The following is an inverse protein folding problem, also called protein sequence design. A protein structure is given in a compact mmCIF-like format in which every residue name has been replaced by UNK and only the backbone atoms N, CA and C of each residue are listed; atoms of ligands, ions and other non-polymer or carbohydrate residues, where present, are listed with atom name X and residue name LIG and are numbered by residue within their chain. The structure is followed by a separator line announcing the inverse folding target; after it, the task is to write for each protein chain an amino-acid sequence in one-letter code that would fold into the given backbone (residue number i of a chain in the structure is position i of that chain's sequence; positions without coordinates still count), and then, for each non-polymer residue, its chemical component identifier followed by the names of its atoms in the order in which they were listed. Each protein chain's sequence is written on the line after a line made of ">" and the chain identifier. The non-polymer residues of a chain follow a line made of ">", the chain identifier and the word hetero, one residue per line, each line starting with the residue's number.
data_IF_636310447184
#
_entry.id   IF_636310447184
#
_cell.length_a   1.000
_cell.length_b   1.000
_cell.length_c   1.000
_cell.angle_alpha   90.00
_cell.angle_beta   90.00
_cell.angle_gamma   90.00
#
_symmetry.space_group_name_H-M   'P 1'
#
loop_
_entity.id
_entity.type
_entity.pdbx_description
1 polymer ?
#
# COMPACT_ATOMS: atom_id res chain seq x y z
N UNK A 1 3.94 0.19 52.15
CA UNK A 1 3.52 1.20 51.13
C UNK A 1 5.00 2.03 50.33
N UNK A 2 6.13 1.00 49.64
CA UNK A 2 6.79 1.40 49.19
C UNK A 2 7.52 0.32 48.47
N UNK A 3 7.12 -0.77 47.73
CA UNK A 3 7.86 -1.55 47.16
C UNK A 3 7.09 -1.39 45.17
N UNK A 4 5.96 -1.69 45.57
CA UNK A 4 4.97 -1.40 43.84
C UNK A 4 5.33 0.20 42.95
N UNK A 5 5.46 1.08 43.74
CA UNK A 5 5.89 2.27 42.94
C UNK A 5 7.02 2.49 42.18
N UNK A 6 8.11 1.42 42.20
CA UNK A 6 9.19 1.76 41.83
C UNK A 6 9.19 0.62 40.56
N UNK A 7 8.22 -0.36 39.72
CA UNK A 7 8.16 -1.19 38.97
C UNK A 7 7.13 -0.63 37.69
N UNK A 8 6.97 0.29 37.78
CA UNK A 8 6.22 1.27 36.40
C UNK A 8 6.65 2.40 35.76
N UNK A 9 8.25 2.68 36.20
CA UNK A 9 8.46 3.96 35.53
C UNK A 9 10.16 3.61 34.77
N UNK A 10 10.19 2.39 34.25
CA UNK A 10 11.06 2.36 33.45
C UNK A 10 11.15 1.71 32.22
N UNK A 11 10.07 2.16 31.13
CA UNK A 11 9.90 1.69 29.91
C UNK A 11 11.15 2.02 29.11
N UNK A 12 11.55 1.26 28.63
CA UNK A 12 12.58 1.13 27.66
C UNK A 12 12.60 1.60 26.45
N UNK A 13 12.68 2.82 25.93
CA UNK A 13 12.39 3.14 24.60
C UNK A 13 12.46 2.31 23.38
N UNK A 14 11.38 2.34 22.52
CA UNK A 14 11.61 1.65 21.40
C UNK A 14 12.04 0.36 20.77
N UNK A 15 11.92 -0.84 21.51
CA UNK A 15 11.77 -1.93 20.50
C UNK A 15 10.58 -2.35 19.93
N UNK A 16 10.03 -1.59 18.85
CA UNK A 16 8.84 -2.46 18.47
C UNK A 16 9.12 -4.15 18.22
N UNK A 17 8.31 -4.67 19.34
CA UNK A 17 8.33 -5.85 18.99
C UNK A 17 8.06 -6.23 17.84
N UNK A 18 8.65 -6.60 16.60
CA UNK A 18 8.35 -7.33 15.05
C UNK A 18 8.14 -8.17 15.45
N UNK A 19 6.83 -9.17 15.79
CA UNK A 19 6.12 -10.17 16.21
C UNK A 19 6.15 -11.26 14.43
N UNK A 20 7.50 -11.71 14.49
CA UNK A 20 7.61 -12.07 12.74
C UNK A 20 6.63 -12.97 12.49
N UNK A 21 5.48 -12.64 11.45
CA UNK A 21 4.20 -13.07 10.99
C UNK A 21 4.32 -14.63 10.82
N UNK A 22 5.46 -15.92 10.36
CA UNK A 22 5.58 -16.95 10.67
C UNK A 22 5.75 -17.37 12.61
N UNK A 23 5.82 -16.76 13.43
CA UNK A 23 5.60 -17.77 14.41
C UNK A 23 4.38 -18.30 15.15
N UNK A 24 3.18 -16.87 14.46
CA UNK A 24 1.95 -17.41 15.35
C UNK A 24 1.24 -18.56 14.03
N UNK A 25 1.59 -19.23 13.01
CA UNK A 25 1.34 -20.43 12.37
C UNK A 25 1.91 -21.72 12.46
N UNK A 26 3.41 -21.26 12.92
CA UNK A 26 4.22 -22.28 13.46
C UNK A 26 3.09 -23.06 14.89
N UNK A 27 2.94 -21.71 15.68
CA UNK A 27 2.74 -22.07 16.75
C UNK A 27 1.42 -22.85 17.02
N UNK A 28 0.41 -22.01 16.20
CA UNK A 28 -0.86 -23.17 16.00
C UNK A 28 -0.89 -24.35 15.32
N UNK A 29 -0.40 -24.36 14.43
CA UNK A 29 -0.19 -25.61 13.88
C UNK A 29 0.87 -26.57 14.63
N UNK A 30 1.57 -26.60 15.47
CA UNK A 30 2.40 -26.95 16.74
C UNK A 30 1.41 -28.10 17.37
N UNK A 31 0.59 -26.57 18.21
CA UNK A 31 0.03 -26.70 19.25
C UNK A 31 -1.65 -27.81 18.58
N UNK A 32 -1.71 -27.91 17.24
CA UNK A 32 -3.07 -28.93 16.70
C UNK A 32 -2.68 -29.97 16.55
N UNK A 33 -0.77 -30.42 16.03
CA UNK A 33 -0.45 -31.44 16.10
C UNK A 33 -0.02 -32.14 17.15
N UNK A 34 0.21 -31.59 18.32
CA UNK A 34 0.57 -31.95 19.33
C UNK A 34 -0.78 -32.19 20.17
N UNK A 35 -1.82 -31.43 20.25
CA UNK A 35 -3.51 -32.24 20.52
C UNK A 35 -3.73 -33.63 19.51
N UNK A 36 -3.43 -33.21 18.30
CA UNK A 36 -3.61 -34.28 17.98
C UNK A 36 -2.86 -36.31 18.42
N UNK A 37 -1.70 -35.95 18.74
CA UNK A 37 -0.53 -36.70 19.29
C UNK A 37 -1.37 -37.13 20.56
N UNK A 38 -1.35 -36.06 21.42
CA UNK A 38 -1.77 -36.34 22.61
C UNK A 38 -3.12 -37.24 22.70
N UNK A 39 -4.12 -37.17 21.87
CA UNK A 39 -5.63 -37.54 21.97
C UNK A 39 -5.01 -39.32 21.48
N UNK A 40 -4.32 -39.22 20.45
CA UNK A 40 -4.02 -40.12 19.52
C UNK A 40 -2.96 -41.42 21.12
N UNK A 41 -2.20 -41.13 21.37
CA UNK A 41 -2.04 -41.51 22.35
C UNK A 41 -2.30 -42.23 23.93
N UNK A 42 -3.33 -41.02 23.78
CA UNK A 42 -4.49 -41.63 25.06
C UNK A 42 -5.38 -42.41 24.74
N UNK A 43 -5.73 -42.70 23.63
CA UNK A 43 -6.45 -43.71 22.46
C UNK A 43 -5.58 -44.91 22.67
N UNK A 44 -4.74 -45.00 22.28
CA UNK A 44 -3.75 -46.11 22.11
C UNK A 44 -3.53 -46.91 23.78
N UNK A 45 -3.30 -45.76 24.34
CA UNK A 45 -2.49 -46.41 25.97
C UNK A 45 -4.00 -46.69 26.51
N UNK A 46 -5.37 -46.40 25.92
CA UNK A 46 -6.36 -47.03 26.79
C UNK A 46 -6.73 -49.05 26.16
N UNK A 47 -6.80 -48.43 24.63
CA UNK A 47 -6.82 -49.74 23.89
C UNK A 47 -5.94 -51.13 24.69
N UNK A 48 -4.84 -50.64 24.61
CA UNK A 48 -3.36 -51.64 24.48
C UNK A 48 -3.16 -51.84 25.96
N UNK A 49 -3.43 -51.26 26.41
CA UNK A 49 -1.95 -51.43 27.96
C UNK A 49 -3.43 -50.99 28.99
N UNK A 50 -4.47 -50.36 29.22
CA UNK A 50 -5.78 -50.33 30.40
C UNK A 50 -6.62 -50.61 30.08
N UNK A 51 -7.40 -51.48 28.81
CA UNK A 51 -8.55 -52.07 28.84
C UNK A 51 -8.52 -54.03 29.01
N UNK A 52 -7.21 -54.03 28.57
CA UNK A 52 -6.86 -55.78 29.04
C UNK A 52 -7.17 -56.58 30.14
N UNK A 53 -6.11 -55.36 31.10
CA UNK A 53 -6.15 -55.86 32.64
C UNK A 53 -7.71 -55.42 33.42
N UNK A 54 -8.29 -54.53 32.89
CA UNK A 54 -9.47 -54.22 33.28
C UNK A 54 -10.70 -55.48 32.72
N UNK A 55 -10.11 -55.44 31.63
CA UNK A 55 -11.35 -56.98 31.34
C UNK A 55 -10.92 -58.20 32.12
N UNK A 56 -10.05 -58.49 31.94
CA UNK A 56 -9.72 -59.71 33.02
C UNK A 56 -10.25 -59.80 34.41
N UNK A 57 -9.89 -58.23 34.91
CA UNK A 57 -10.46 -58.42 36.21
C UNK A 57 -12.28 -58.27 36.30
N UNK A 58 -12.57 -57.75 35.36
CA UNK A 58 -14.50 -57.94 35.30
C UNK A 58 -14.34 -59.17 34.81
N UNK A 59 -13.63 -60.17 34.27
CA UNK A 59 -13.97 -61.60 34.55
C UNK A 59 -14.33 -62.27 35.57
N UNK A 60 -13.09 -61.85 36.21
CA UNK A 60 -13.02 -62.67 38.14
C UNK A 60 -13.64 -62.13 38.85
N UNK A 61 -14.53 -60.66 38.60
CA UNK A 61 -14.99 -60.39 39.70
C UNK A 61 -17.01 -60.56 39.33
N UNK A 62 -17.01 -60.62 38.37
CA UNK A 62 -18.51 -60.57 37.58
C UNK A 62 -19.06 -61.90 36.93
N UNK A 63 -18.95 -63.18 37.15
CA UNK A 63 -18.66 -64.29 36.35
C UNK A 63 -20.28 -64.52 36.18
N UNK A 64 -20.67 -65.09 34.66
CA UNK A 64 -21.74 -65.00 34.28
C UNK A 64 -22.26 -64.04 32.92
N UNK A 65 -23.63 -63.91 32.72
CA UNK A 65 -24.53 -63.34 31.82
C UNK A 65 -24.24 -61.95 32.19
N UNK A 66 -24.31 -61.54 33.44
CA UNK A 66 -24.32 -60.17 34.18
C UNK A 66 -22.77 -59.51 33.44
N UNK A 67 -21.67 -60.30 32.75
CA UNK A 67 -20.30 -59.68 32.64
C UNK A 67 -20.46 -59.12 30.51
N UNK A 68 -21.00 -59.43 30.13
CA UNK A 68 -21.40 -59.27 28.82
C UNK A 68 -22.02 -57.77 29.10
N UNK A 69 -23.19 -58.06 29.60
CA UNK A 69 -24.00 -56.67 29.51
C UNK A 69 -23.29 -55.87 30.10
N UNK A 70 -22.21 -55.82 31.58
CA UNK A 70 -21.29 -54.70 32.16
C UNK A 70 -20.58 -54.12 31.13
N UNK A 71 -20.03 -55.07 29.70
CA UNK A 71 -18.76 -55.29 28.93
C UNK A 71 -19.21 -54.44 27.91
N UNK A 72 -20.43 -54.14 27.42
CA UNK A 72 -20.91 -53.71 26.36
C UNK A 72 -21.33 -51.87 26.71
N UNK A 73 -21.95 -51.94 28.08
CA UNK A 73 -22.01 -50.68 28.29
C UNK A 73 -20.78 -49.64 28.78
N UNK A 74 -19.92 -50.62 28.67
CA UNK A 74 -18.34 -49.81 29.44
C UNK A 74 -18.05 -49.45 27.84
N UNK A 75 -17.82 -50.14 27.37
CA UNK A 75 -17.65 -50.01 25.79
C UNK A 75 -18.00 -48.52 25.09
N UNK A 76 -19.58 -49.11 25.04
CA UNK A 76 -20.35 -47.74 24.87
C UNK A 76 -20.02 -46.39 25.14
N UNK A 77 -19.93 -46.49 26.56
CA UNK A 77 -19.41 -45.12 27.38
C UNK A 77 -17.65 -44.90 26.91
N UNK A 78 -16.83 -45.52 26.58
CA UNK A 78 -15.45 -45.47 25.96
C UNK A 78 -15.51 -44.73 25.20
N UNK A 79 -16.21 -45.19 24.05
CA UNK A 79 -16.09 -44.74 22.58
C UNK A 79 -17.24 -43.24 22.53
N UNK A 80 -18.38 -43.26 23.65
CA UNK A 80 -19.07 -41.79 23.25
C UNK A 80 -17.68 -40.81 24.22
N UNK A 81 -17.20 -41.00 25.12
CA UNK A 81 -15.85 -40.55 25.45
C UNK A 81 -15.11 -40.10 24.20
N UNK A 82 -14.49 -40.83 24.17
CA UNK A 82 -13.60 -40.23 22.91
C UNK A 82 -13.98 -39.48 21.94
N UNK A 83 -14.66 -39.94 21.36
CA UNK A 83 -15.65 -38.86 20.41
C UNK A 83 -16.18 -37.71 21.10
N UNK A 84 -16.53 -37.74 22.07
CA UNK A 84 -16.50 -36.40 22.77
C UNK A 84 -15.57 -35.94 22.82
N UNK A 85 -14.04 -36.04 23.02
CA UNK A 85 -12.83 -35.07 23.02
C UNK A 85 -12.49 -35.13 21.96
N UNK A 86 -12.34 -35.67 20.94
CA UNK A 86 -12.16 -35.48 19.71
C UNK A 86 -13.08 -34.31 19.16
N UNK A 87 -13.91 -34.28 19.31
CA UNK A 87 -15.16 -33.08 19.15
C UNK A 87 -14.55 -31.90 19.45
N UNK A 88 -14.67 -31.99 20.73
CA UNK A 88 -13.90 -30.50 21.98
C UNK A 88 -12.22 -30.26 21.17
N UNK A 89 -11.36 -30.92 20.75
CA UNK A 89 -10.15 -30.65 20.07
C UNK A 89 -10.59 -30.07 18.59
N UNK A 90 -11.44 -30.58 17.95
CA UNK A 90 -11.70 -29.72 17.02
C UNK A 90 -12.51 -28.76 16.83
N UNK A 91 -13.19 -28.52 17.83
CA UNK A 91 -13.82 -27.18 17.63
C UNK A 91 -13.02 -26.10 18.34
N UNK A 92 -12.12 -26.21 19.39
CA UNK A 92 -11.21 -25.61 20.08
C UNK A 92 -10.27 -25.29 18.87
N UNK A 93 -9.78 -26.19 18.08
CA UNK A 93 -8.56 -25.77 17.29
C UNK A 93 -9.26 -25.03 15.97
N UNK A 94 -10.78 -24.79 15.24
CA UNK A 94 -11.64 -24.30 14.36
C UNK A 94 -11.42 -22.62 15.14
N UNK A 95 -11.77 -22.62 16.79
CA UNK A 95 -12.24 -21.55 17.04
C UNK A 95 -10.74 -20.79 17.09
N UNK A 96 -9.59 -21.19 17.92
CA UNK A 96 -7.86 -20.67 17.97
C UNK A 96 -7.80 -20.28 16.61
N UNK A 97 -8.30 -20.81 15.22
CA UNK A 97 -7.88 -20.20 13.87
C UNK A 97 -8.60 -18.70 13.58
N UNK A 98 -10.18 -19.11 13.91
CA UNK A 98 -11.01 -17.75 13.24
C UNK A 98 -10.52 -16.60 14.31
N UNK A 99 -10.04 -16.84 15.55
CA UNK A 99 -9.61 -15.71 16.50
C UNK A 99 -8.08 -14.80 15.84
N UNK A 100 -6.95 -16.49 15.58
CA UNK A 100 -6.04 -15.66 14.41
C UNK A 100 -6.36 -14.99 13.63
N UNK A 101 -7.18 -15.38 12.84
CA UNK A 101 -7.02 -14.64 11.81
C UNK A 101 -7.78 -13.48 11.82
N UNK A 102 -9.07 -12.88 12.66
CA UNK A 102 -9.57 -11.99 13.09
C UNK A 102 -8.52 -11.15 14.05
N UNK A 103 -7.61 -11.41 14.45
CA UNK A 103 -5.88 -10.82 15.20
C UNK A 103 -5.44 -9.45 13.79
N UNK A 104 -5.05 -10.75 13.27
CA UNK A 104 -4.14 -10.39 12.31
C UNK A 104 -4.99 -9.42 11.16
N UNK A 105 -6.12 -9.62 11.05
CA UNK A 105 -6.84 -8.42 10.09
C UNK A 105 -6.97 -7.22 11.10
N UNK A 106 -7.64 -7.06 12.16
CA UNK A 106 -6.97 -6.05 13.04
C UNK A 106 -5.64 -5.55 13.16
N UNK A 107 -5.10 -6.14 13.16
CA UNK A 107 -3.44 -5.50 13.16
C UNK A 107 -3.22 -4.53 11.78
N UNK A 108 -3.74 -5.73 10.52
CA UNK A 108 -3.08 -5.00 9.43
C UNK A 108 -4.04 -4.15 9.64
N UNK A 109 -5.21 -3.43 9.44
CA UNK A 109 -6.46 -2.75 9.80
C UNK A 109 -5.39 -1.30 10.75
N UNK A 110 -5.21 -1.44 11.88
CA UNK A 110 -4.75 -0.62 12.59
C UNK A 110 -3.01 -0.28 12.52
N UNK A 111 -2.40 -1.12 11.51
CA UNK A 111 -1.18 -0.36 10.67
C UNK A 111 -1.30 0.64 9.72
N UNK A 112 -2.27 0.04 8.75
CA UNK A 112 -3.24 1.07 7.98
C UNK A 112 -3.67 2.26 8.40
N UNK A 113 -4.70 2.11 9.04
CA UNK A 113 -5.03 3.56 10.09
C UNK A 113 -4.41 4.48 10.64
N UNK A 114 -2.97 3.84 11.41
CA UNK A 114 -1.61 4.51 11.86
C UNK A 114 -0.70 4.93 10.88
N UNK A 115 -0.91 4.41 9.97
CA UNK A 115 0.20 5.27 8.58
C UNK A 115 -1.04 6.48 8.30
N UNK A 116 -2.11 6.08 7.95
CA UNK A 116 -2.80 7.38 7.18
C UNK A 116 -3.51 8.53 8.05
N UNK A 117 -3.05 8.08 9.21
CA UNK A 117 -2.89 9.55 10.24
C UNK A 117 -1.70 10.01 10.39
N UNK A 118 -0.99 9.32 10.19
CA UNK A 118 0.62 10.36 10.41
C UNK A 118 0.48 10.57 9.04
N UNK A 119 0.30 10.35 7.72
CA UNK A 119 0.05 10.78 6.46
C UNK A 119 -0.98 12.15 6.34
N UNK A 120 -1.92 12.06 6.99
CA UNK A 120 -2.72 13.36 7.44
C UNK A 120 -2.53 13.88 8.37
N UNK A 121 -1.58 13.97 9.51
CA UNK A 121 -1.29 15.07 10.21
C UNK A 121 0.25 15.92 9.55
N UNK A 122 1.17 14.96 8.97
CA UNK A 122 1.90 15.62 7.84
C UNK A 122 1.07 16.22 6.62
N UNK A 123 1.00 15.78 6.36
CA UNK A 123 -0.19 16.58 5.38
C UNK A 123 -0.87 18.14 5.72
N UNK A 124 -1.61 17.92 7.13
CA UNK A 124 -1.84 19.16 7.80
C UNK A 124 -0.41 20.22 8.07
N UNK A 125 0.43 19.94 8.92
CA UNK A 125 1.67 20.51 8.63
C UNK A 125 2.02 21.29 7.53
N UNK A 126 2.48 20.20 6.91
CA UNK A 126 2.85 20.79 5.66
C UNK A 126 2.09 21.89 4.88
N UNK A 127 0.70 21.46 5.01
CA UNK A 127 -0.16 22.66 4.06
C UNK A 127 -0.15 23.77 4.72
N UNK A 128 0.06 23.75 6.19
CA UNK A 128 0.35 25.33 6.62
C UNK A 128 1.59 25.93 6.23
N UNK A 129 2.49 25.03 6.48
CA UNK A 129 3.92 26.01 6.38
C UNK A 129 3.92 26.20 4.84
N UNK A 130 3.53 25.03 3.81
CA UNK A 130 3.55 25.67 2.47
C UNK A 130 2.35 27.12 2.10
N UNK A 131 1.70 27.05 2.50
CA UNK A 131 0.73 28.42 2.47
C UNK A 131 1.34 29.57 3.12
N UNK A 132 2.42 29.09 4.55
CA UNK A 132 3.29 30.27 5.07
C UNK A 132 4.46 30.93 4.35
N UNK A 133 5.37 29.69 3.39
CA UNK A 133 5.87 29.93 2.39
C UNK A 133 5.23 30.31 0.95
N UNK A 134 4.53 30.24 0.85
CA UNK A 134 3.65 30.96 -0.77
C UNK A 134 3.73 32.04 -0.46
N UNK A 135 3.50 33.26 0.34
CA UNK A 135 3.12 34.27 0.63
C UNK A 135 4.48 35.15 0.68
N UNK A 136 5.90 34.86 1.18
CA UNK A 136 7.19 35.68 0.79
C UNK A 136 7.61 34.93 -0.65
N UNK A 137 7.32 33.98 -0.82
CA UNK A 137 7.98 33.91 -2.55
C UNK A 137 7.17 34.49 -3.14
N UNK A 138 5.88 35.05 -3.46
CA UNK A 138 4.91 35.47 -3.84
C UNK A 138 5.40 37.35 -4.12
N UNK A 139 5.84 37.78 -3.17
CA UNK A 139 6.57 38.87 -2.78
C UNK A 139 8.02 39.10 -3.49
N UNK A 140 9.02 37.81 -3.63
CA UNK A 140 10.03 37.82 -3.98
C UNK A 140 10.18 37.85 -5.59
N UNK A 141 9.06 37.13 -5.93
CA UNK A 141 9.00 36.96 -7.52
C UNK A 141 8.35 38.10 -7.98
N UNK A 142 7.56 38.99 -7.49
CA UNK A 142 7.35 40.02 -8.10
C UNK A 142 8.68 41.21 -8.14
N UNK A 143 9.27 41.32 -6.83
CA UNK A 143 10.30 42.46 -6.35
C UNK A 143 11.40 41.51 -7.59
N UNK A 144 11.61 40.37 -8.08
CA UNK A 144 12.74 40.18 -8.88
C UNK A 144 11.82 40.53 -10.49
N UNK A 145 10.93 40.20 -10.58
CA UNK A 145 10.73 40.71 -12.11
C UNK A 145 10.51 42.46 -11.88
N UNK A 146 10.13 43.24 -11.39
CA UNK A 146 10.40 44.56 -11.28
C UNK A 146 11.97 44.69 -11.02
N UNK A 147 12.80 44.64 -10.52
CA UNK A 147 13.88 44.07 -10.84
C UNK A 147 14.63 43.98 -12.16
N UNK A 148 14.09 43.00 -12.87
CA UNK A 148 14.56 42.91 -14.30
C UNK A 148 13.85 43.74 -15.29
N UNK A 149 12.97 44.11 -15.21
CA UNK A 149 12.39 45.01 -16.30
C UNK A 149 12.84 46.71 -16.00
N UNK A 150 13.74 46.80 -14.84
CA UNK A 150 13.71 48.23 -14.35
C UNK A 150 15.86 48.05 -15.00
N UNK A 151 16.10 46.90 -15.16
CA UNK A 151 17.82 47.02 -15.85
C UNK A 151 17.64 46.19 -16.87
N UNK A 152 16.77 45.71 -17.74
CA UNK A 152 16.63 45.88 -18.57
C UNK A 152 17.44 46.17 -19.73
N UNK A 153 18.13 45.62 -20.37
CA UNK A 153 19.71 46.61 -21.45
C UNK A 153 20.63 47.08 -20.86
N UNK A 154 20.80 47.16 -19.29
CA UNK A 154 21.52 47.93 -18.78
C UNK A 154 22.85 47.05 -17.62
N UNK A 155 22.26 46.17 -17.63
CA UNK A 155 23.57 45.48 -16.81
C UNK A 155 24.53 44.16 -18.00
N UNK A 156 25.72 43.98 -17.51
CA UNK A 156 26.55 43.00 -18.01
C UNK A 156 25.84 42.08 -18.27
N UNK A 157 25.98 41.05 -19.32
CA UNK A 157 25.26 39.62 -19.81
C UNK A 157 25.41 38.63 -18.13
N UNK A 158 26.24 38.90 -17.19
CA UNK A 158 26.31 37.88 -16.19
C UNK A 158 25.10 38.46 -15.08
N UNK A 159 25.20 40.20 -15.32
CA UNK A 159 24.10 39.84 -13.85
C UNK A 159 22.57 39.92 -14.10
N UNK A 160 22.13 40.06 -15.65
CA UNK A 160 20.66 39.50 -15.57
C UNK A 160 20.85 37.95 -15.80
N UNK A 161 21.61 37.32 -15.80
CA UNK A 161 21.43 35.92 -15.91
C UNK A 161 21.54 35.25 -13.63
N UNK A 162 21.63 36.08 -13.27
CA UNK A 162 21.65 36.14 -11.99
C UNK A 162 20.24 36.45 -11.96
N UNK A 163 19.52 37.55 -12.15
CA UNK A 163 17.82 37.65 -11.90
C UNK A 163 17.26 36.14 -12.60
N UNK A 164 17.24 35.71 -13.91
CA UNK A 164 16.72 34.88 -14.49
C UNK A 164 16.58 33.65 -13.17
N UNK A 165 18.07 32.87 -12.50
CA UNK A 165 17.75 32.24 -12.06
C UNK A 165 17.77 32.54 -10.72
N UNK A 166 17.11 33.68 -9.75
CA UNK A 166 16.40 33.49 -8.99
C UNK A 166 15.12 33.75 -9.17
N UNK A 167 14.18 34.13 -10.46
CA UNK A 167 12.63 33.84 -10.89
C UNK A 167 12.79 32.72 -11.13
N UNK A 168 13.63 31.73 -11.78
CA UNK A 168 13.54 29.94 -11.94
C UNK A 168 13.78 29.21 -10.54
N UNK A 169 14.52 29.73 -9.70
CA UNK A 169 14.28 28.90 -8.31
C UNK A 169 13.14 29.62 -7.28
N UNK A 170 12.70 30.76 -7.65
CA UNK A 170 11.19 31.07 -7.05
C UNK A 170 9.98 30.26 -7.86
N UNK A 171 10.01 30.04 -8.69
CA UNK A 171 9.35 29.16 -9.34
C UNK A 171 9.39 27.69 -9.18
N UNK A 172 10.45 27.42 -8.72
CA UNK A 172 10.73 25.89 -7.98
C UNK A 172 10.29 25.74 -7.15
N UNK A 173 10.66 26.76 -6.04
CA UNK A 173 9.93 26.53 -4.42
C UNK A 173 8.45 26.56 -4.60
N UNK A 174 8.04 27.61 -5.40
CA UNK A 174 6.00 27.52 -5.77
C UNK A 174 5.48 26.26 -6.03
N UNK A 175 6.72 25.76 -6.87
CA UNK A 175 5.56 24.73 -7.10
C UNK A 175 5.95 23.56 -6.28
N UNK A 176 6.41 23.10 -5.92
CA UNK A 176 7.61 22.94 -4.70
C UNK A 176 6.45 22.61 -3.39
N UNK A 177 5.77 23.57 -2.91
CA UNK A 177 4.72 24.33 -1.89
C UNK A 177 3.28 23.54 -2.67
N UNK A 178 3.32 24.31 -3.88
CA UNK A 178 1.98 23.10 -4.36
C UNK A 178 1.95 21.83 -4.40
N UNK A 179 2.85 21.34 -4.71
CA UNK A 179 3.01 19.51 -4.42
C UNK A 179 2.75 19.40 -2.72
N UNK A 180 2.53 19.95 -1.98
CA UNK A 180 2.80 19.60 -0.40
C UNK A 180 1.27 19.83 -0.19
N UNK A 181 1.02 21.14 -0.89
CA UNK A 181 -0.23 21.53 -0.55
C UNK A 181 -1.14 20.72 -1.25
N UNK A 182 -1.11 20.05 -2.04
CA UNK A 182 -1.95 18.99 -3.09
C UNK A 182 -1.61 18.10 -2.35
N UNK A 183 -0.86 16.89 -1.94
CA UNK A 183 -0.70 16.28 -1.16
C UNK A 183 -1.55 15.81 -0.01
N UNK A 184 -1.98 17.16 0.73
CA UNK A 184 -2.45 17.20 2.10
C UNK A 184 -3.48 17.87 2.10
N UNK A 185 -3.95 18.08 0.84
CA UNK A 185 -5.40 18.64 0.98
C UNK A 185 -6.37 16.88 1.16
N UNK A 186 -7.61 17.01 1.52
CA UNK A 186 -8.26 16.35 1.46
C UNK A 186 -9.01 16.10 0.01
N UNK A 187 -9.11 15.12 -0.72
CA UNK A 187 -9.57 14.65 -2.42
C UNK A 187 -11.20 15.38 -2.16
N UNK A 188 -11.86 15.53 -2.88
CA UNK A 188 -12.70 15.87 -2.95
C UNK A 188 -12.96 15.57 -4.40
N UNK A 189 -13.65 14.58 -4.68
CA UNK A 189 -14.18 13.97 -6.47
C UNK A 189 -15.25 14.66 -6.66
N UNK A 190 -15.00 14.99 -7.57
CA UNK A 190 -16.18 15.62 -8.81
C UNK A 190 -16.25 14.61 -9.96
N UNK A 191 -16.58 13.58 -9.91
CA UNK A 191 -16.59 12.44 -10.97
C UNK A 191 -17.81 13.10 -12.29
N UNK A 192 -17.35 12.81 -13.53
CA UNK A 192 -18.33 13.03 -14.65
C UNK A 192 -17.48 12.32 -15.66
N UNK A 193 -18.17 11.77 -16.70
CA UNK A 193 -17.83 11.47 -17.83
C UNK A 193 -16.68 11.58 -18.67
N UNK A 194 -15.84 11.06 -18.71
CA UNK A 194 -14.09 11.59 -18.93
C UNK A 194 -13.55 10.66 -19.88
N UNK A 195 -13.25 10.71 -21.03
CA UNK A 195 -12.21 9.77 -22.01
C UNK A 195 -10.64 9.96 -21.99
N UNK A 196 -10.31 9.07 -21.21
CA UNK A 196 -8.85 8.60 -20.63
C UNK A 196 -7.67 8.63 -21.82
N UNK A 197 -8.04 8.70 -22.95
CA UNK A 197 -7.69 9.16 -24.91
C UNK A 197 -7.01 10.35 -24.52
N UNK A 198 -8.55 11.08 -24.22
CA UNK A 198 -8.17 13.11 -24.49
C UNK A 198 -7.24 13.27 -23.00
N UNK A 199 -6.98 12.81 -21.71
CA UNK A 199 -6.65 13.04 -20.50
C UNK A 199 -5.02 12.73 -21.10
N UNK A 200 -4.93 11.17 -22.40
CA UNK A 200 -3.64 11.45 -22.23
C UNK A 200 -3.00 12.15 -23.72
N UNK A 201 -3.62 12.48 -24.84
CA UNK A 201 -3.37 13.91 -25.91
C UNK A 201 -3.35 14.53 -24.86
N UNK A 202 -3.63 15.22 -24.18
CA UNK A 202 -3.80 16.84 -23.49
C UNK A 202 -2.38 16.48 -22.61
N UNK A 203 -2.17 16.01 -21.80
CA UNK A 203 -1.14 15.84 -21.06
C UNK A 203 0.50 16.06 -22.26
N UNK A 204 0.24 15.05 -23.24
CA UNK A 204 1.49 14.92 -23.79
C UNK A 204 1.56 16.16 -25.06
N UNK A 205 1.04 16.64 -25.24
CA UNK A 205 0.52 18.54 -25.92
C UNK A 205 1.37 19.32 -24.68
N UNK A 206 1.22 19.18 -23.69
CA UNK A 206 1.12 20.50 -22.47
C UNK A 206 2.78 19.80 -22.06
N UNK A 207 3.00 18.86 -22.08
CA UNK A 207 4.73 18.52 -22.06
C UNK A 207 5.37 18.05 -23.24
N UNK A 208 5.12 18.97 -24.44
CA UNK A 208 5.56 18.99 -25.72
C UNK A 208 6.31 19.22 -25.40
N UNK A 209 7.14 20.41 -25.34
CA UNK A 209 8.33 21.36 -25.19
C UNK A 209 9.34 20.58 -24.27
N UNK A 210 9.04 20.24 -23.56
CA UNK A 210 9.18 19.32 -22.10
C UNK A 210 10.17 17.99 -22.77
N UNK A 211 9.46 17.40 -23.32
CA UNK A 211 9.78 16.17 -24.23
C UNK A 211 10.79 16.48 -25.16
N UNK A 212 10.39 17.45 -26.24
CA UNK A 212 11.33 17.57 -26.79
C UNK A 212 12.52 18.09 -26.70
N UNK A 213 12.47 18.75 -25.64
CA UNK A 213 14.08 19.19 -25.04
C UNK A 213 14.61 18.54 -24.24
N UNK A 214 14.18 17.11 -23.77
CA UNK A 214 14.74 16.06 -23.61
C UNK A 214 14.99 14.84 -24.79
N UNK A 215 14.87 15.38 -26.14
CA UNK A 215 15.04 14.26 -27.24
C UNK A 215 14.48 13.05 -27.12
N UNK A 216 12.98 13.14 -26.38
CA UNK A 216 12.59 11.72 -25.98
C UNK A 216 11.45 11.83 -27.49
N UNK A 217 10.88 10.33 -27.97
CA UNK A 217 10.46 9.89 -28.56
C UNK A 217 8.98 9.52 -28.25
N UNK A 218 7.93 10.18 -28.32
CA UNK A 218 6.35 9.61 -27.99
C UNK A 218 5.78 8.91 -28.71
N UNK A 219 5.26 8.02 -28.70
CA UNK A 219 4.24 7.08 -29.19
C UNK A 219 2.67 6.88 -28.61
N UNK A 220 1.75 7.67 -28.66
CA UNK A 220 0.22 7.09 -28.42
C UNK A 220 -0.11 6.43 -29.11
N UNK A 221 -0.33 5.21 -28.23
CA UNK A 221 -1.41 3.75 -28.57
C UNK A 221 -2.19 3.91 -27.73
N UNK A 222 -2.93 4.84 -28.38
CA UNK A 222 -4.44 4.82 -27.76
C UNK A 222 -5.61 3.59 -28.53
N UNK A 223 -6.49 3.78 -27.43
CA UNK A 223 -7.86 2.68 -28.12
C UNK A 223 -8.45 3.45 -29.48
N UNK A 224 -8.83 2.44 -30.10
CA UNK A 224 -9.58 3.26 -31.32
C UNK A 224 -11.18 3.62 -31.02
N UNK A 225 -12.14 2.99 -30.03
CA UNK A 225 -12.41 3.62 -29.13
C UNK A 225 -12.89 4.25 -28.24
N UNK A 226 -13.32 5.06 -27.96
CA UNK A 226 -13.39 6.18 -26.08
C UNK A 226 -13.31 5.31 -25.33
N UNK A 227 -12.23 5.60 -24.54
CA UNK A 227 -11.85 4.73 -23.19
C UNK A 227 -12.32 5.73 -22.11
N UNK A 228 -13.88 5.70 -21.57
CA UNK A 228 -14.47 6.71 -20.91
C UNK A 228 -15.23 5.69 -19.30
N UNK A 229 -14.97 6.76 -18.52
CA UNK A 229 -15.21 6.43 -17.09
C UNK A 229 -15.92 7.52 -16.58
N UNK A 230 -16.51 7.40 -15.02
CA UNK A 230 -17.02 7.88 -14.43
C UNK A 230 -16.10 8.55 -13.23
N UNK A 231 -14.39 10.08 -14.06
CA UNK A 231 -13.80 10.16 -13.13
C UNK A 231 -13.87 11.65 -12.46
N UNK A 232 -12.90 12.04 -11.67
CA UNK A 232 -12.58 13.34 -11.70
C UNK A 232 -11.43 13.75 -12.43
N UNK A 233 -11.73 14.53 -13.73
CA UNK A 233 -10.90 14.75 -14.50
C UNK A 233 -9.82 15.66 -14.27
N UNK A 234 -10.29 16.59 -12.99
CA UNK A 234 -8.99 17.09 -12.84
C UNK A 234 -7.61 16.44 -12.47
N UNK A 235 -8.18 16.13 -11.33
CA UNK A 235 -7.38 14.58 -10.58
C UNK A 235 -6.84 13.67 -11.38
N UNK A 236 -7.19 13.18 -12.47
CA UNK A 236 -6.66 12.38 -13.28
C UNK A 236 -5.59 13.01 -13.84
N UNK A 237 -6.09 13.84 -14.48
CA UNK A 237 -4.82 14.71 -15.12
C UNK A 237 -3.56 15.27 -14.46
N UNK A 238 -3.76 15.58 -13.59
CA UNK A 238 -2.58 15.72 -12.92
C UNK A 238 -1.68 14.93 -12.11
N UNK A 239 -2.62 13.63 -12.01
CA UNK A 239 -1.67 12.03 -11.96
C UNK A 239 -1.06 11.79 -13.14
N UNK A 240 -1.78 12.25 -14.29
CA UNK A 240 -1.22 11.83 -15.72
C UNK A 240 -0.11 12.45 -15.57
N UNK A 241 -0.07 13.59 -15.70
CA UNK A 241 1.20 15.08 -15.83
C UNK A 241 2.52 14.44 -14.80
N UNK A 242 1.87 14.26 -13.79
CA UNK A 242 3.14 13.81 -12.75
C UNK A 242 3.62 12.58 -13.38
N UNK A 243 2.81 11.55 -13.68
CA UNK A 243 3.55 10.07 -13.92
C UNK A 243 4.56 10.63 -15.51
N UNK A 244 4.01 11.08 -16.29
CA UNK A 244 4.74 11.34 -17.68
C UNK A 244 5.55 12.61 -17.03
N UNK A 245 5.88 13.33 -15.86
CA UNK A 245 6.93 14.13 -16.16
C UNK A 245 8.26 13.27 -15.43
N UNK A 246 7.75 12.76 -14.57
CA UNK A 246 8.89 10.74 -14.14
C UNK A 246 9.38 10.55 -15.10
N UNK A 247 8.67 10.31 -16.17
CA UNK A 247 9.19 9.05 -17.16
C UNK A 247 10.35 10.21 -17.92
N UNK A 248 9.66 11.46 -18.15
CA UNK A 248 10.60 12.09 -19.23
C UNK A 248 11.89 12.88 -18.01
N UNK A 249 11.92 12.58 -16.89
CA UNK A 249 12.95 12.89 -15.57
C UNK A 249 13.96 11.55 -15.57
N UNK A 250 13.47 10.89 -16.32
CA UNK A 250 14.08 9.16 -16.37
C UNK A 250 14.94 9.29 -16.84
N UNK A 251 14.61 9.96 -18.09
CA UNK A 251 15.10 9.77 -19.57
C UNK A 251 16.28 11.15 -20.13
N UNK A 252 17.34 11.67 -19.20
CA UNK A 252 17.96 12.47 -20.09
C UNK A 252 18.64 12.90 -21.14
N UNK A 253 19.17 11.68 -21.23
CA UNK A 253 19.73 11.30 -22.60
C UNK A 253 19.07 11.02 -23.73
N UNK A 254 17.84 11.26 -23.47
CA UNK A 254 16.80 10.69 -24.48
C UNK A 254 15.99 9.17 -24.58
N UNK A 255 15.01 8.89 -24.84
CA UNK A 255 14.61 7.45 -24.95
C UNK A 255 12.99 7.85 -25.24
N UNK A 256 12.43 6.12 -25.51
CA UNK A 256 10.87 6.32 -25.70
C UNK A 256 10.02 6.16 -24.82
N UNK A 257 9.07 6.95 -24.82
CA UNK A 257 7.92 7.59 -24.05
C UNK A 257 6.45 6.79 -24.59
N UNK A 258 6.30 5.35 -24.01
CA UNK A 258 4.30 5.49 -24.53
C UNK A 258 3.48 5.35 -23.53
N UNK A 259 2.31 6.05 -24.28
CA UNK A 259 1.20 6.18 -22.97
C UNK A 259 0.45 5.23 -24.17
N UNK A 260 -0.51 4.45 -23.61
CA UNK A 260 -1.39 3.35 -24.56
C UNK A 260 -2.73 3.38 -23.17
N UNK A 261 -3.77 3.34 -23.72
CA UNK A 261 -4.91 3.08 -23.10
C UNK A 261 -5.89 1.75 -23.97
N UNK A 262 -6.59 1.45 -22.35
CA UNK A 262 -7.69 0.16 -22.88
C UNK A 262 -8.73 0.36 -21.74
N UNK A 263 -9.59 -0.60 -22.50
CA UNK A 263 -10.01 -1.58 -21.48
C UNK A 263 -11.01 -2.56 -21.62
N UNK A 264 -10.31 -3.56 -20.13
CA UNK A 264 -11.16 -4.50 -20.28
C UNK A 264 -11.54 -4.86 -18.96
N UNK A 265 -12.36 -6.18 -19.05
CA UNK A 265 -13.17 -6.73 -17.97
C UNK A 265 -13.95 -5.73 -16.92
N UNK A 266 -14.33 -4.52 -17.65
CA UNK A 266 -15.16 -2.97 -17.25
C UNK A 266 -14.08 -2.68 -16.30
N UNK A 267 -13.06 -2.08 -16.73
CA UNK A 267 -12.07 -1.61 -16.37
C UNK A 267 -11.31 -0.80 -17.57
N UNK A 268 -11.10 0.83 -17.08
CA UNK A 268 -10.05 1.64 -17.69
C UNK A 268 -9.08 0.96 -17.47
N UNK A 269 -7.74 1.63 -18.44
CA UNK A 269 -6.60 0.93 -18.52
C UNK A 269 -5.98 2.36 -19.27
N UNK A 270 -4.78 2.35 -17.96
CA UNK A 270 -3.58 3.66 -18.67
C UNK A 270 -2.50 2.82 -18.27
N UNK A 271 -1.80 2.76 -19.78
CA UNK A 271 -0.11 2.37 -19.75
C UNK A 271 0.83 3.70 -19.54
N UNK A 272 1.91 4.24 -19.19
CA UNK A 272 2.63 5.22 -19.60
C UNK A 272 4.30 4.13 -19.10
N UNK A 273 4.86 4.13 -20.53
CA UNK A 273 6.20 2.80 -20.15
C UNK A 273 6.89 3.75 -20.34
N UNK A 274 8.34 4.07 -20.31
CA UNK A 274 9.55 4.55 -20.80
C UNK A 274 10.91 3.86 -20.25
N UNK A 275 11.62 4.27 -21.58
CA UNK A 275 13.04 3.51 -21.33
C UNK A 275 14.08 3.95 -21.03
N UNK A 276 13.59 4.87 -19.66
CA UNK A 276 14.69 5.66 -18.41
C UNK A 276 15.21 4.73 -17.91
N UNK A 277 16.11 5.41 -16.74
CA UNK A 277 17.04 4.46 -16.23
C UNK A 277 16.81 3.31 -14.97
N UNK A 278 15.22 3.38 -14.92
CA UNK A 278 14.57 2.30 -14.05
C UNK A 278 14.87 2.51 -12.58
N UNK A 279 14.57 1.16 -11.96
CA UNK A 279 14.11 1.28 -10.30
C UNK A 279 14.76 -0.13 -10.00
N UNK A 280 15.83 -0.01 -8.91
CA UNK A 280 15.64 -1.17 -8.47
C UNK A 280 14.32 -1.83 -7.27
N UNK A 281 14.62 -3.14 -7.33
CA UNK A 281 13.54 -3.66 -5.72
C UNK A 281 13.36 -3.49 -4.78
N UNK A 282 14.36 -2.51 -3.96
CA UNK A 282 14.01 -1.53 -2.88
C UNK A 282 13.62 -0.71 -3.22
N UNK A 283 13.63 0.14 -4.50
CA UNK A 283 13.09 1.54 -4.96
C UNK A 283 11.80 1.32 -5.14
N UNK A 284 11.36 0.39 -5.88
CA UNK A 284 9.69 0.07 -5.87
C UNK A 284 8.99 -0.58 -4.60
N UNK A 285 9.60 -0.79 -3.88
CA UNK A 285 8.77 -1.19 -2.38
C UNK A 285 8.63 0.25 -1.98
N UNK A 286 9.53 1.20 -2.00
CA UNK A 286 9.54 2.59 -1.38
C UNK A 286 9.09 3.66 -2.07
N UNK A 287 8.56 3.57 -3.38
CA UNK A 287 8.10 4.42 -4.32
C UNK A 287 6.99 5.02 -4.06
N UNK A 288 6.16 4.33 -3.46
CA UNK A 288 4.80 5.29 -3.34
C UNK A 288 4.53 5.56 -1.66
N UNK A 289 6.24 5.36 -0.69
CA UNK A 289 6.65 6.36 1.01
C UNK A 289 6.73 7.68 0.34
N UNK A 290 5.87 8.83 1.22
CA UNK A 290 6.08 9.84 0.77
C UNK A 290 7.53 10.51 1.25
N UNK A 291 8.00 11.81 0.90
CA UNK A 291 9.28 11.85 0.81
C UNK A 291 10.39 11.03 0.11
N UNK A 292 10.15 9.96 0.08
CA UNK A 292 11.43 9.05 -0.69
C UNK A 292 11.27 9.24 -2.53
N UNK A 293 12.91 9.84 -2.34
CA UNK A 293 13.12 10.23 -3.43
C UNK A 293 14.36 10.08 -3.74
N UNK A 294 15.03 9.63 -4.77
CA UNK A 294 16.65 9.52 -5.09
C UNK A 294 16.79 10.32 -6.33
N UNK A 295 15.68 11.54 -6.52
CA UNK A 295 16.49 12.67 -7.56
C UNK A 295 16.71 13.94 -6.91
N UNK A 296 17.73 14.91 -7.10
CA UNK A 296 18.17 15.98 -6.16
C UNK A 296 17.17 17.21 -6.17
N UNK A 297 15.99 17.30 -7.20
CA UNK A 297 15.31 18.06 -7.66
C UNK A 297 13.93 17.12 -7.17
N UNK A 298 13.09 16.80 -6.14
CA UNK A 298 11.86 16.31 -6.29
C UNK A 298 11.51 16.28 -4.72
N UNK A 299 10.44 16.50 -4.34
CA UNK A 299 10.20 16.10 -2.92
C UNK A 299 9.49 14.67 -2.83
N UNK A 300 9.92 13.82 -3.32
CA UNK A 300 8.85 12.52 -3.34
C UNK A 300 7.44 12.14 -3.19
N UNK A 301 6.71 12.91 -3.30
CA UNK A 301 5.38 13.28 -3.04
C UNK A 301 4.52 12.52 -4.46
N UNK A 302 5.37 12.85 -5.49
CA UNK A 302 4.26 12.89 -6.95
C UNK A 302 3.77 11.04 -6.78
N UNK A 303 4.19 10.05 -6.28
CA UNK A 303 3.42 8.80 -6.36
C UNK A 303 3.04 8.51 -5.08
N UNK A 304 2.71 8.76 -4.45
CA UNK A 304 2.11 8.81 -3.33
C UNK A 304 0.65 9.80 -3.55
N UNK A 305 0.67 10.45 -4.15
CA UNK A 305 -0.09 11.36 -4.58
C UNK A 305 -1.57 10.64 -5.40
N UNK A 306 -0.12 10.35 -6.69
CA UNK A 306 -0.62 9.46 -7.48
C UNK A 306 -1.98 8.23 -6.80
N UNK A 307 -0.87 7.15 -6.25
CA UNK A 307 -1.82 6.32 -5.43
C UNK A 307 -3.40 6.76 -4.86
N UNK A 308 -2.90 7.39 -3.76
CA UNK A 308 -3.77 8.60 -3.10
C UNK A 308 -5.04 8.72 -4.38
N UNK A 309 -4.38 9.61 -5.52
CA UNK A 309 -6.09 9.86 -6.71
C UNK A 309 -6.65 8.76 -7.08
N UNK A 310 -5.79 7.45 -7.60
CA UNK A 310 -5.93 6.45 -7.98
C UNK A 310 -6.91 5.35 -6.89
N UNK A 311 -6.35 5.63 -5.65
CA UNK A 311 -7.11 4.60 -5.11
C UNK A 311 -8.64 5.21 -4.23
N UNK A 312 -8.74 6.75 -4.56
CA UNK A 312 -10.11 7.50 -4.49
C UNK A 312 -11.06 7.12 -5.00
N UNK A 313 -10.46 7.17 -6.64
CA UNK A 313 -11.69 6.49 -7.51
C UNK A 313 -11.51 5.17 -7.67
N UNK A 314 -11.64 4.19 -6.41
CA UNK A 314 -11.55 2.61 -6.66
C UNK A 314 -10.78 2.12 -7.27
N UNK A 315 -9.81 2.64 -7.50
CA UNK A 315 -8.40 2.23 -8.73
C UNK A 315 -7.13 1.42 -7.99
N UNK A 316 -6.20 1.13 -8.40
CA UNK A 316 -4.93 0.76 -8.87
C UNK A 316 -3.69 1.14 -9.61
N UNK A 317 -2.78 1.48 -9.07
CA UNK A 317 -1.71 1.52 -9.56
C UNK A 317 -0.59 0.52 -9.19
N UNK A 318 0.36 0.14 -10.36
CA UNK A 318 0.82 -1.03 -10.42
C UNK A 318 2.15 -0.56 -11.32
N UNK A 319 3.10 -1.14 -10.98
CA UNK A 319 4.84 -0.23 -11.60
C UNK A 319 5.59 -1.74 -11.38
N UNK A 320 6.25 -1.80 -12.83
CA UNK A 320 6.63 -2.77 -13.08
C UNK A 320 8.38 -2.09 -13.59
N UNK A 321 9.51 -2.53 -13.66
CA UNK A 321 10.74 -1.63 -13.42
C UNK A 321 11.79 -2.53 -13.26
N UNK A 322 12.67 -2.07 -13.83
CA UNK A 322 14.21 -2.86 -13.92
C UNK A 322 15.18 -1.77 -14.17
N UNK A 323 16.54 -1.66 -13.04
CA UNK A 323 17.66 -1.22 -13.40
C UNK A 323 17.81 -0.88 -15.13
N UNK A 324 18.30 0.28 -15.61
CA UNK A 324 18.64 0.28 -16.87
C UNK A 324 17.49 -0.26 -18.19
N UNK A 325 15.94 -0.67 -18.01
CA UNK A 325 15.51 -0.93 -18.97
C UNK A 325 13.88 -0.05 -18.78
N UNK A 326 13.78 1.14 -17.99
CA UNK A 326 12.81 1.49 -17.82
C UNK A 326 11.98 1.44 -17.09
N UNK A 327 10.68 1.63 -16.96
CA UNK A 327 9.95 1.68 -15.88
C UNK A 327 8.13 2.10 -16.64
N UNK A 328 7.41 0.74 -16.14
CA UNK A 328 5.79 0.60 -17.32
C UNK A 328 5.15 1.09 -15.61
N UNK A 329 4.15 2.22 -15.41
CA UNK A 329 3.13 2.77 -14.77
C UNK A 329 1.77 2.02 -15.62
N UNK A 330 1.07 1.31 -14.48
CA UNK A 330 -0.14 0.96 -14.97
C UNK A 330 -1.23 2.01 -13.95
N UNK A 331 -2.28 2.03 -14.39
CA UNK A 331 -3.51 2.66 -14.43
C UNK A 331 -4.32 1.88 -14.02
N UNK A 332 -5.05 1.38 -13.35
CA UNK A 332 -6.63 0.62 -13.46
C UNK A 332 -8.16 1.49 -13.03
N UNK A 333 -8.89 1.80 -13.34
CA UNK A 333 -9.85 2.28 -12.64
C UNK A 333 -11.13 1.62 -13.28
N UNK A 334 -12.01 1.91 -12.54
CA UNK A 334 -13.25 1.19 -12.35
C UNK A 334 -14.14 1.93 -13.69
N UNK A 335 -14.87 1.02 -14.83
CA UNK A 335 -15.40 1.75 -15.43
C UNK A 335 -16.98 2.36 -15.81
N UNK A 336 -17.56 1.66 -14.63
CA UNK A 336 -18.95 1.55 -14.07
C UNK A 336 -18.91 2.62 -12.62
N UNK A 337 -20.43 3.46 -12.74
CA UNK A 337 -20.84 3.90 -11.55
C UNK A 337 -20.84 2.67 -10.52
N UNK A 338 -20.37 3.12 -9.55
CA UNK A 338 -20.27 2.08 -8.01
C UNK A 338 -21.47 3.59 -7.19
N UNK A 339 -22.83 3.19 -7.75
CA UNK A 339 -23.74 3.24 -6.69
C UNK A 339 -23.12 3.59 -5.37
N UNK A 340 -22.84 4.80 -4.94
CA UNK A 340 -22.79 4.79 -3.46
C UNK A 340 -23.85 4.68 -2.77
N UNK A 341 -24.67 3.72 -2.21
CA UNK A 341 -25.80 3.64 -1.34
C UNK A 341 -25.08 3.56 0.18
#
# INVERSE_FOLDING_TARGET
>A
MSVFSKMFLNEPRGEMVTFKKGFSIRLVLLFTVLTVVLTATVILTWEKVLKPPYYQWIERNYPGPANAEHRDKLEQRTEHFFISMTVDVVVVSILLAIVNRKQRRLVEVNQQLAHNERVATLGRVAAQVAHEVRNPLAGLLLYSEHLKGKIDGKLPNGDAQLIDKIIDTIHNLTATTEQILNFARPVTLAPRRVDLNEVARDVTELLSTEIAAHSIETKLDLNSSPVTGMIDEPSIRATTLNLVLNAVQAMPAGGHLTISTSTTDGKLLMLISDTGSGMSPDQIRQIFEPFNTTKSRGLGLGMPYAQKIIQQHGGHIVVESQPGKGTDVRIELPANERNQQ
#
